data_IF_009632784563
#
_entry.id   IF_009632784563
#
_cell.length_a   1.000
_cell.length_b   1.000
_cell.length_c   1.000
_cell.angle_alpha   90.00
_cell.angle_beta   90.00
_cell.angle_gamma   90.00
#
_symmetry.space_group_name_H-M   'P 1'
#
loop_
_entity.id
_entity.type
_entity.pdbx_description
1 polymer ?
#
# COMPACT_ATOMS: atom_id res chain seq x y z
N UNK A 1 -10.13 -26.33 -62.66
CA UNK A 1 -9.90 -24.90 -63.05
C UNK A 1 -8.32 -24.40 -63.60
N UNK A 2 -8.16 -24.12 -64.43
CA UNK A 2 -6.51 -24.20 -64.84
C UNK A 2 -6.44 -22.89 -63.86
N UNK A 3 -4.80 -22.92 -63.57
CA UNK A 3 -4.48 -21.77 -62.77
C UNK A 3 -4.28 -20.66 -63.70
N UNK A 4 -4.39 -20.88 -64.47
CA UNK A 4 -4.21 -19.04 -65.69
C UNK A 4 -5.83 -18.61 -65.94
N UNK A 5 -6.90 -19.47 -65.76
CA UNK A 5 -8.44 -18.87 -65.52
C UNK A 5 -8.22 -18.30 -64.11
N UNK A 6 -8.02 -18.62 -62.86
CA UNK A 6 -8.50 -18.56 -61.41
C UNK A 6 -7.27 -17.05 -61.69
N UNK A 7 -6.31 -16.78 -62.05
CA UNK A 7 -5.70 -15.34 -62.12
C UNK A 7 -6.62 -14.50 -62.34
N UNK A 8 -7.09 -14.35 -64.32
CA UNK A 8 -8.14 -13.89 -64.52
C UNK A 8 -9.11 -13.38 -63.75
N UNK A 9 -10.24 -14.31 -62.99
CA UNK A 9 -11.34 -13.90 -62.76
C UNK A 9 -10.54 -12.94 -61.24
N UNK A 10 -9.65 -13.33 -60.61
CA UNK A 10 -9.07 -12.53 -59.20
C UNK A 10 -8.57 -11.35 -60.15
N UNK A 11 -8.13 -11.09 -61.19
CA UNK A 11 -7.77 -9.09 -61.69
C UNK A 11 -9.03 -9.21 -61.98
N UNK A 12 -10.11 -9.26 -62.57
CA UNK A 12 -11.40 -9.02 -62.57
C UNK A 12 -12.20 -8.35 -61.57
N UNK A 13 -11.92 -9.64 -60.68
CA UNK A 13 -13.05 -8.94 -59.41
C UNK A 13 -12.15 -7.54 -58.70
N UNK A 14 -10.72 -7.82 -58.59
CA UNK A 14 -9.66 -6.96 -58.01
C UNK A 14 -10.29 -5.67 -58.41
N UNK A 15 -10.63 -5.08 -59.75
CA UNK A 15 -10.65 -4.32 -60.68
C UNK A 15 -12.22 -3.73 -59.98
N UNK A 16 -12.93 -4.90 -60.80
CA UNK A 16 -14.42 -4.25 -60.47
C UNK A 16 -14.44 -3.74 -59.07
N UNK A 17 -13.63 -4.01 -57.72
CA UNK A 17 -14.14 -4.01 -56.80
C UNK A 17 -13.12 -3.20 -56.16
N UNK A 18 -12.26 -2.09 -57.22
CA UNK A 18 -11.19 -1.22 -56.60
C UNK A 18 -10.11 -1.87 -55.67
N UNK A 19 -9.92 -3.13 -55.55
CA UNK A 19 -9.38 -3.65 -54.24
C UNK A 19 -7.48 -3.33 -54.73
N UNK A 20 -7.07 -2.94 -53.95
CA UNK A 20 -5.32 -3.13 -54.30
C UNK A 20 -4.81 -3.97 -53.80
N UNK A 21 -4.42 -5.16 -54.66
CA UNK A 21 -3.48 -6.56 -54.76
C UNK A 21 -1.93 -6.35 -54.55
N UNK A 22 -1.55 -5.41 -54.90
CA UNK A 22 0.14 -5.37 -54.86
C UNK A 22 0.49 -5.24 -53.33
N UNK A 23 1.34 -6.46 -53.17
CA UNK A 23 1.94 -7.37 -52.06
C UNK A 23 2.25 -5.71 -51.69
N UNK A 24 3.74 -5.20 -52.17
CA UNK A 24 4.43 -4.60 -51.83
C UNK A 24 4.01 -3.01 -51.20
N UNK A 25 2.97 -2.33 -52.14
CA UNK A 25 1.79 -1.33 -51.25
C UNK A 25 1.01 -1.72 -50.12
N UNK A 26 0.72 -2.84 -50.05
CA UNK A 26 -0.16 -3.42 -48.84
C UNK A 26 0.78 -3.20 -47.24
N UNK A 27 2.48 -3.85 -48.02
CA UNK A 27 3.41 -4.02 -47.02
C UNK A 27 3.40 -2.91 -46.54
N UNK A 28 4.12 -1.73 -47.31
CA UNK A 28 3.98 -0.10 -46.77
C UNK A 28 3.36 0.35 -46.00
N UNK A 29 2.00 -0.09 -46.10
CA UNK A 29 0.66 0.68 -45.61
C UNK A 29 0.55 0.05 -44.08
N UNK A 30 0.69 -1.68 -44.17
CA UNK A 30 0.48 -2.04 -43.09
C UNK A 30 1.51 -1.93 -42.11
N UNK A 31 3.16 -1.70 -43.10
CA UNK A 31 4.48 -0.98 -41.56
C UNK A 31 4.24 -0.21 -41.37
N UNK A 32 3.82 1.59 -42.07
CA UNK A 32 3.54 2.86 -41.64
C UNK A 32 2.56 2.58 -40.41
N UNK A 33 1.42 2.27 -41.06
CA UNK A 33 -0.11 2.32 -39.82
C UNK A 33 0.85 1.36 -37.91
N UNK A 34 1.44 0.69 -38.01
CA UNK A 34 2.22 -0.28 -36.97
C UNK A 34 2.60 0.66 -36.54
N UNK A 35 4.09 1.17 -37.27
CA UNK A 35 5.37 1.93 -36.73
C UNK A 35 4.53 3.43 -35.94
N UNK A 36 3.63 3.66 -36.07
CA UNK A 36 2.55 4.90 -35.85
C UNK A 36 2.47 4.54 -34.26
N UNK A 37 1.79 3.13 -33.80
CA UNK A 37 1.45 3.03 -32.54
C UNK A 37 2.48 2.13 -32.01
N UNK A 38 3.45 1.51 -32.37
CA UNK A 38 4.00 0.23 -31.86
C UNK A 38 4.80 0.95 -30.63
N UNK A 39 5.01 2.22 -30.96
CA UNK A 39 5.54 2.74 -29.09
C UNK A 39 4.30 3.06 -27.70
N UNK A 40 3.60 2.93 -28.43
CA UNK A 40 2.52 2.85 -27.20
C UNK A 40 1.62 1.64 -27.38
N UNK A 41 0.97 1.04 -27.97
CA UNK A 41 0.51 -0.33 -27.71
C UNK A 41 1.64 -1.30 -27.59
N UNK A 42 1.23 -2.39 -26.25
CA UNK A 42 2.25 -3.43 -26.25
C UNK A 42 1.68 -4.94 -26.78
N UNK A 43 0.18 -5.07 -26.60
CA UNK A 43 -0.37 -6.16 -27.38
C UNK A 43 0.11 -6.73 -29.02
N UNK A 44 0.93 -7.83 -29.15
CA UNK A 44 0.45 -8.08 -30.46
C UNK A 44 -0.76 -8.26 -31.54
N UNK A 45 -1.39 -8.63 -30.59
CA UNK A 45 -3.01 -8.80 -31.31
C UNK A 45 -3.79 -7.20 -31.43
N UNK A 46 -4.01 -6.32 -30.56
CA UNK A 46 -4.25 -4.84 -30.84
C UNK A 46 -3.39 -3.99 -32.18
N UNK A 47 -1.76 -4.60 -32.36
CA UNK A 47 -1.22 -3.99 -33.73
C UNK A 47 -1.78 -4.81 -34.45
N UNK A 48 -1.95 -5.77 -34.61
CA UNK A 48 -2.46 -6.38 -35.90
C UNK A 48 -4.09 -6.23 -35.99
N UNK A 49 -4.64 -5.96 -35.33
CA UNK A 49 -5.79 -5.32 -35.57
C UNK A 49 -5.56 -3.97 -36.59
N UNK A 50 -5.11 -2.90 -35.93
CA UNK A 50 -4.57 -1.92 -36.40
C UNK A 50 -3.88 -2.00 -37.64
N UNK A 51 -3.40 -2.94 -37.75
CA UNK A 51 -3.08 -3.20 -39.52
C UNK A 51 -3.87 -3.74 -40.33
N UNK A 52 -5.28 -4.33 -39.89
CA UNK A 52 -6.06 -4.99 -40.73
C UNK A 52 -6.86 -3.75 -40.93
N UNK A 53 -7.45 -2.95 -40.19
CA UNK A 53 -8.39 -1.90 -40.09
C UNK A 53 -7.91 -1.13 -41.27
N UNK A 54 -6.89 -0.50 -40.97
CA UNK A 54 -5.98 0.36 -41.50
C UNK A 54 -5.99 -0.68 -43.39
N UNK A 55 -5.87 -1.37 -43.80
CA UNK A 55 -5.71 -2.14 -45.14
C UNK A 55 -7.27 -1.97 -45.27
N UNK A 56 -8.18 -2.88 -44.75
CA UNK A 56 -9.96 -2.35 -45.03
C UNK A 56 -10.25 -1.16 -45.81
N UNK A 57 -9.82 -0.34 -44.57
CA UNK A 57 -9.75 1.35 -45.12
C UNK A 57 -9.30 1.95 -46.46
N UNK A 58 -8.16 1.02 -46.87
CA UNK A 58 -7.51 1.56 -47.77
C UNK A 58 -7.55 0.82 -49.27
N UNK A 59 -8.87 -0.41 -48.89
CA UNK A 59 -8.98 -1.10 -50.02
C UNK A 59 -8.11 -1.92 -50.79
N UNK A 60 -7.39 -2.80 -49.55
CA UNK A 60 -6.07 -3.24 -49.65
C UNK A 60 -6.81 -4.91 -49.66
N UNK A 61 -5.66 -6.08 -50.36
CA UNK A 61 -6.20 -7.52 -49.53
C UNK A 61 -5.60 -7.39 -48.99
N UNK A 62 -6.06 -7.99 -48.10
CA UNK A 62 -5.47 -8.65 -46.61
C UNK A 62 -4.88 -9.57 -47.11
N UNK A 63 -3.17 -9.56 -46.52
CA UNK A 63 -2.25 -10.89 -46.35
C UNK A 63 -2.97 -12.07 -45.47
N UNK A 64 -2.10 -13.01 -45.83
CA UNK A 64 -1.75 -13.99 -44.85
C UNK A 64 -1.72 -13.46 -43.49
N UNK A 65 -2.42 -13.91 -42.45
CA UNK A 65 -1.75 -13.24 -41.11
C UNK A 65 -0.62 -13.88 -40.49
N UNK A 66 0.31 -14.80 -40.86
CA UNK A 66 1.37 -15.45 -40.36
C UNK A 66 2.61 -14.18 -41.47
N UNK A 67 1.79 -13.52 -42.13
CA UNK A 67 2.69 -11.89 -42.65
C UNK A 67 2.54 -10.63 -42.03
N UNK A 68 1.56 -10.50 -41.31
CA UNK A 68 0.71 -9.28 -40.42
C UNK A 68 2.05 -9.88 -39.29
N UNK A 69 1.77 -11.75 -38.71
CA UNK A 69 2.30 -11.41 -36.82
C UNK A 69 3.96 -11.35 -37.18
N UNK A 70 4.25 -11.96 -38.48
CA UNK A 70 6.04 -11.57 -38.51
C UNK A 70 6.33 -10.25 -38.54
N UNK A 71 5.58 -9.34 -39.19
CA UNK A 71 5.50 -8.10 -39.52
C UNK A 71 6.05 -6.92 -37.94
N UNK A 72 4.68 -7.61 -37.49
CA UNK A 72 4.12 -7.04 -36.27
C UNK A 72 5.80 -7.30 -35.13
N UNK A 73 5.75 -8.48 -35.27
CA UNK A 73 7.08 -9.17 -34.32
C UNK A 73 8.35 -8.31 -34.53
N UNK A 74 8.54 -7.73 -36.16
CA UNK A 74 10.03 -7.25 -36.42
C UNK A 74 9.51 -5.45 -35.36
N UNK A 75 8.41 -4.97 -35.94
CA UNK A 75 8.93 -3.59 -35.59
C UNK A 75 8.31 -3.72 -33.91
N UNK A 76 7.83 -4.94 -33.42
CA UNK A 76 7.66 -4.30 -31.87
C UNK A 76 8.91 -4.83 -31.29
N UNK A 77 9.95 -5.93 -32.17
CA UNK A 77 11.24 -6.00 -31.30
C UNK A 77 12.75 -4.54 -31.49
N UNK A 78 12.14 -4.01 -33.12
CA UNK A 78 12.78 -2.93 -33.19
C UNK A 78 12.30 -1.67 -32.47
N UNK A 79 11.11 -1.66 -32.25
CA UNK A 79 10.59 -0.98 -31.04
C UNK A 79 10.86 -1.07 -29.85
N UNK A 80 10.72 -1.89 -29.37
CA UNK A 80 11.64 -2.34 -27.91
C UNK A 80 13.08 -2.00 -27.60
N UNK A 81 14.12 -2.55 -28.89
CA UNK A 81 15.52 -2.25 -28.69
C UNK A 81 15.20 -0.71 -28.43
N UNK A 82 14.58 -0.05 -29.62
CA UNK A 82 15.18 1.17 -29.40
C UNK A 82 14.74 1.84 -27.88
N UNK A 83 13.42 1.36 -27.35
CA UNK A 83 12.83 1.84 -25.82
C UNK A 83 14.46 1.56 -24.97
N UNK A 84 14.63 0.49 -24.92
CA UNK A 84 16.13 0.14 -24.31
C UNK A 84 17.23 0.85 -24.44
N UNK A 85 17.81 1.08 -25.67
CA UNK A 85 18.50 2.05 -26.00
C UNK A 85 18.49 3.91 -25.39
N UNK A 86 17.42 3.89 -25.54
CA UNK A 86 17.24 5.47 -24.80
C UNK A 86 17.29 5.42 -23.21
N UNK A 87 16.82 4.04 -22.42
CA UNK A 87 16.51 4.19 -21.19
C UNK A 87 18.31 4.10 -20.92
N UNK A 88 18.88 3.06 -21.50
CA UNK A 88 20.20 3.18 -21.06
C UNK A 88 21.47 4.40 -21.45
N UNK A 89 20.78 5.24 -22.35
CA UNK A 89 21.31 6.71 -22.61
C UNK A 89 21.37 7.39 -21.87
N UNK A 90 20.08 7.33 -20.89
CA UNK A 90 19.61 8.83 -20.04
C UNK A 90 20.11 8.31 -18.15
N UNK A 91 20.85 6.63 -18.00
CA UNK A 91 21.38 6.51 -17.00
C UNK A 91 23.16 6.30 -17.54
N UNK A 92 23.38 7.61 -15.93
CA UNK A 92 24.95 7.58 -15.78
C UNK A 92 25.23 6.20 -15.22
N UNK A 93 27.16 6.14 -15.34
CA UNK A 93 27.80 5.14 -15.03
C UNK A 93 27.25 4.40 -13.09
N UNK A 94 27.48 5.47 -12.36
CA UNK A 94 26.92 5.54 -11.20
C UNK A 94 25.09 4.12 -10.87
N UNK A 95 24.72 5.01 -12.18
CA UNK A 95 23.21 4.61 -11.42
C UNK A 95 23.38 3.17 -12.01
N UNK A 96 23.88 2.79 -13.33
CA UNK A 96 23.97 1.52 -13.49
C UNK A 96 24.64 0.51 -13.12
N UNK A 97 25.52 0.65 -12.13
CA UNK A 97 26.18 0.07 -10.81
C UNK A 97 25.54 0.21 -10.08
N UNK A 98 24.78 0.71 -9.51
CA UNK A 98 23.48 0.52 -8.44
C UNK A 98 22.39 -0.48 -9.38
N UNK A 99 22.74 -0.40 -10.13
CA UNK A 99 21.01 -1.22 -10.45
C UNK A 99 21.70 -2.64 -10.65
N UNK A 100 22.77 -2.83 -11.63
CA UNK A 100 23.47 -3.85 -11.40
C UNK A 100 23.52 -4.75 -10.25
N UNK A 101 23.79 -3.86 -9.06
CA UNK A 101 24.47 -4.31 -7.37
C UNK A 101 22.86 -5.03 -7.04
N UNK A 102 22.08 -4.85 -7.41
CA UNK A 102 20.70 -4.96 -7.22
C UNK A 102 20.28 -6.74 -7.41
N UNK A 103 21.02 -7.01 -8.75
CA UNK A 103 21.13 -8.51 -8.83
C UNK A 103 22.36 -9.37 -8.97
N UNK A 104 23.21 -8.65 -7.76
CA UNK A 104 24.19 -9.46 -7.58
C UNK A 104 23.73 -10.08 -5.90
N UNK A 105 24.68 -11.54 -5.93
CA UNK A 105 24.12 -12.09 -4.86
C UNK A 105 25.08 -11.92 -3.46
N UNK A 106 24.07 -11.58 -2.99
CA UNK A 106 25.06 -11.34 -0.93
C UNK A 106 25.47 -13.13 -0.82
N UNK A 107 26.55 -12.09 0.00
CA UNK A 107 27.82 -13.37 0.60
C UNK A 107 26.89 -14.36 0.95
N UNK A 108 26.24 -14.92 1.40
CA UNK A 108 25.08 -15.43 1.79
C UNK A 108 24.15 -16.42 0.82
N UNK A 109 24.74 -16.12 -0.35
CA UNK A 109 23.94 -16.95 -1.44
C UNK A 109 23.00 -17.15 -1.95
N UNK A 110 21.94 -16.70 -1.21
CA UNK A 110 20.25 -17.06 -1.38
C UNK A 110 19.02 -15.73 -1.71
N UNK A 111 19.70 -14.92 -1.56
CA UNK A 111 18.86 -13.15 -1.32
C UNK A 111 19.70 -12.21 -1.87
N UNK A 112 19.15 -11.82 -3.21
CA UNK A 112 19.29 -10.30 -3.56
C UNK A 112 18.53 -8.94 -3.55
N UNK A 113 18.73 -7.85 -3.53
CA UNK A 113 17.83 -7.11 -2.77
C UNK A 113 17.04 -6.88 -4.71
N UNK A 114 17.18 -7.74 -5.40
CA UNK A 114 16.33 -7.56 -6.36
C UNK A 114 15.06 -8.48 -6.01
N UNK A 115 15.15 -9.62 -5.13
CA UNK A 115 14.69 -10.88 -4.70
C UNK A 115 13.00 -9.38 -3.66
N UNK A 116 13.75 -8.54 -2.89
CA UNK A 116 13.23 -7.68 -2.10
C UNK A 116 12.49 -6.69 -2.45
N UNK A 117 12.78 -6.81 -4.06
CA UNK A 117 11.70 -5.25 -5.42
C UNK A 117 10.15 -6.25 -5.43
N UNK A 118 10.36 -7.39 -5.20
CA UNK A 118 8.91 -8.34 -5.79
C UNK A 118 8.31 -8.84 -4.54
N UNK A 119 9.07 -8.29 -3.58
CA UNK A 119 7.68 -8.90 -2.32
C UNK A 119 6.70 -8.47 -1.52
N UNK A 120 6.14 -8.67 -1.30
CA UNK A 120 3.93 -8.01 -0.93
C UNK A 120 3.77 -7.70 0.28
N UNK A 121 3.19 -6.89 0.59
CA UNK A 121 3.07 -6.16 2.16
C UNK A 121 2.28 -7.09 2.79
N UNK A 122 2.77 -7.74 4.16
CA UNK A 122 1.86 -8.72 4.64
C UNK A 122 0.61 -7.96 5.36
N UNK A 123 0.08 -8.51 6.61
CA UNK A 123 -1.36 -8.02 7.40
C UNK A 123 -0.89 -6.52 7.76
N UNK A 124 -1.85 -5.82 7.75
CA UNK A 124 -1.96 -4.12 8.00
C UNK A 124 -1.59 -4.16 9.55
N UNK A 125 -0.38 -4.36 10.29
CA UNK A 125 0.01 -4.06 11.82
C UNK A 125 0.70 -2.75 11.58
N UNK A 126 0.81 -2.14 12.97
CA UNK A 126 1.61 -1.46 12.54
C UNK A 126 3.45 -1.27 11.85
N UNK A 127 3.79 -2.49 12.32
CA UNK A 127 5.07 -2.78 12.21
C UNK A 127 5.35 -3.32 10.67
N UNK A 128 4.13 -3.72 10.19
CA UNK A 128 4.48 -4.24 8.59
C UNK A 128 4.25 -2.54 8.12
N UNK A 129 3.10 -1.49 8.42
CA UNK A 129 3.17 -0.45 7.69
C UNK A 129 4.60 0.79 7.95
N UNK A 130 5.33 0.15 9.10
CA UNK A 130 6.89 1.03 9.31
C UNK A 130 7.92 0.12 8.71
N UNK A 131 7.83 -1.13 8.34
CA UNK A 131 8.54 -2.12 7.30
C UNK A 131 8.22 -1.84 5.48
N UNK A 132 6.66 -1.87 5.84
CA UNK A 132 6.36 -0.81 3.78
C UNK A 132 7.34 0.63 3.79
N UNK A 133 6.92 1.15 4.97
CA UNK A 133 7.55 2.87 4.77
C UNK A 133 8.97 2.91 4.61
N UNK A 134 9.56 2.21 5.81
CA UNK A 134 11.35 1.72 5.01
C UNK A 134 11.76 1.03 3.83
N UNK A 135 11.05 0.10 3.28
CA UNK A 135 10.78 -0.28 2.05
C UNK A 135 10.68 0.81 1.04
N UNK A 136 10.00 1.95 1.19
CA UNK A 136 9.64 3.33 0.19
C UNK A 136 10.58 3.77 0.21
N UNK A 137 11.12 4.30 1.72
CA UNK A 137 12.36 4.73 1.43
C UNK A 137 13.49 4.31 0.88
N UNK A 138 14.14 3.33 0.84
CA UNK A 138 14.56 2.42 -0.08
C UNK A 138 14.76 2.54 -1.85
N UNK A 139 13.27 2.42 -1.70
CA UNK A 139 12.93 2.31 -3.08
C UNK A 139 13.37 3.61 -3.35
N UNK A 140 12.77 4.73 -2.88
CA UNK A 140 13.39 5.99 -3.43
C UNK A 140 14.69 6.40 -3.57
N UNK A 141 15.56 5.79 -2.25
CA UNK A 141 17.08 6.08 -2.49
C UNK A 141 17.36 5.03 -3.92
N UNK A 142 17.33 4.36 -4.72
CA UNK A 142 17.69 4.41 -5.68
C UNK A 142 17.41 5.48 -6.64
N UNK A 143 17.53 6.12 -6.44
CA UNK A 143 17.07 7.45 -7.57
C UNK A 143 15.60 7.79 -8.11
N UNK A 144 15.52 8.67 -8.89
CA UNK A 144 14.20 9.01 -9.92
C UNK A 144 14.01 7.99 -10.95
N UNK A 145 13.20 7.17 -11.04
CA UNK A 145 13.30 6.19 -12.13
C UNK A 145 11.87 6.82 -13.10
N UNK A 146 11.08 7.89 -12.49
CA UNK A 146 9.99 8.44 -13.54
C UNK A 146 11.11 9.46 -14.69
N UNK A 147 12.35 10.04 -14.43
CA UNK A 147 13.07 10.77 -15.19
C UNK A 147 13.75 9.92 -16.45
N UNK A 148 13.77 8.57 -16.08
CA UNK A 148 14.47 7.50 -16.69
C UNK A 148 13.46 7.32 -18.01
N UNK A 149 12.34 7.07 -17.50
CA UNK A 149 10.77 6.54 -18.07
C UNK A 149 10.06 7.97 -18.78
N UNK A 150 10.80 9.05 -19.02
CA UNK A 150 10.37 10.23 -19.50
C UNK A 150 9.38 9.78 -20.83
N UNK A 151 8.54 10.08 -21.70
CA UNK A 151 8.44 9.78 -23.01
C UNK A 151 7.81 8.32 -23.27
N UNK A 152 8.20 7.36 -22.12
CA UNK A 152 7.69 6.18 -22.54
C UNK A 152 5.93 5.97 -22.38
N UNK A 153 5.52 5.17 -23.36
CA UNK A 153 4.20 4.89 -22.97
C UNK A 153 3.47 4.13 -21.61
N UNK A 154 3.03 3.99 -20.38
CA UNK A 154 2.34 3.96 -19.60
C UNK A 154 2.11 2.26 -19.65
N UNK A 155 1.86 1.57 -20.39
CA UNK A 155 1.28 0.39 -21.14
C UNK A 155 2.70 -0.66 -21.05
N UNK A 156 3.81 -0.03 -21.48
CA UNK A 156 5.14 -0.02 -21.96
C UNK A 156 5.49 -0.70 -20.62
N UNK A 157 5.58 0.14 -19.66
CA UNK A 157 6.31 0.78 -18.52
C UNK A 157 5.21 -0.56 -17.40
N UNK A 158 4.52 -0.80 -17.74
CA UNK A 158 3.58 -1.85 -16.77
C UNK A 158 3.96 -3.25 -17.17
N UNK A 159 3.84 -3.24 -18.60
CA UNK A 159 4.33 -4.73 -19.32
C UNK A 159 5.89 -4.88 -19.05
N UNK A 160 6.92 -4.13 -19.24
CA UNK A 160 8.56 -4.62 -18.63
C UNK A 160 8.25 -4.57 -16.95
N UNK A 161 7.71 -4.40 -16.43
CA UNK A 161 7.71 -4.32 -15.04
C UNK A 161 7.30 -5.71 -14.96
N UNK A 162 6.12 -6.27 -15.29
CA UNK A 162 5.16 -7.56 -15.14
C UNK A 162 6.59 -8.41 -15.67
N UNK A 163 7.12 -8.04 -16.79
CA UNK A 163 8.05 -9.24 -17.10
C UNK A 163 9.29 -9.42 -15.78
N UNK A 164 9.64 -8.47 -15.97
CA UNK A 164 11.11 -7.99 -15.10
C UNK A 164 10.21 -8.70 -13.95
N UNK A 165 8.89 -8.95 -13.21
CA UNK A 165 8.84 -9.26 -11.92
C UNK A 165 8.41 -10.93 -12.29
N UNK A 166 8.36 -11.29 -12.86
CA UNK A 166 7.83 -12.94 -13.48
C UNK A 166 9.68 -13.28 -13.59
N UNK A 167 10.39 -12.83 -13.65
CA UNK A 167 12.04 -13.19 -13.78
C UNK A 167 12.60 -13.62 -12.32
N UNK A 168 13.81 -14.11 -12.45
CA UNK A 168 14.98 -14.39 -11.77
C UNK A 168 15.86 -13.34 -11.65
N UNK A 169 16.88 -13.29 -10.64
CA UNK A 169 18.16 -12.39 -10.39
C UNK A 169 18.94 -12.99 -11.89
N UNK A 170 19.15 -13.97 -11.86
CA UNK A 170 19.93 -14.88 -12.90
C UNK A 170 19.49 -14.76 -14.02
N UNK A 171 18.36 -15.07 -14.75
CA UNK A 171 17.68 -14.84 -15.77
C UNK A 171 17.74 -13.40 -16.42
N UNK A 172 17.96 -12.59 -15.73
CA UNK A 172 18.50 -10.82 -16.21
C UNK A 172 19.72 -10.98 -16.47
N UNK A 173 20.57 -11.57 -16.30
CA UNK A 173 22.26 -11.70 -16.14
C UNK A 173 22.35 -12.49 -17.59
N UNK A 174 21.36 -13.23 -18.69
CA UNK A 174 21.30 -13.03 -19.17
C UNK A 174 20.56 -12.43 -20.37
N UNK A 175 19.98 -11.39 -20.24
CA UNK A 175 20.02 -10.53 -20.91
C UNK A 175 20.79 -9.65 -21.23
N UNK A 176 20.64 -8.66 -22.87
CA UNK A 176 21.75 -7.42 -22.94
C UNK A 176 21.42 -6.51 -21.65
N UNK A 177 22.59 -5.57 -21.89
CA UNK A 177 22.78 -4.75 -20.43
C UNK A 177 21.28 -3.37 -20.86
N UNK A 178 21.16 -2.93 -22.06
CA UNK A 178 20.36 -2.21 -22.40
C UNK A 178 18.81 -2.76 -21.51
N UNK A 179 18.28 -4.03 -21.92
CA UNK A 179 17.02 -4.66 -21.65
C UNK A 179 17.24 -4.88 -20.19
N UNK A 180 18.42 -5.53 -19.60
CA UNK A 180 18.30 -5.51 -18.22
C UNK A 180 17.66 -4.64 -17.52
N UNK A 181 18.75 -3.21 -17.67
CA UNK A 181 18.74 -2.24 -16.74
C UNK A 181 17.27 -1.48 -17.06
N UNK A 182 16.60 -1.45 -18.27
CA UNK A 182 15.32 -0.74 -18.39
C UNK A 182 14.41 -1.87 -17.75
N UNK A 183 14.57 -3.42 -18.08
CA UNK A 183 13.44 -4.19 -16.76
C UNK A 183 13.76 -4.00 -15.55
N UNK A 184 14.63 -3.48 -15.02
CA UNK A 184 14.92 -3.11 -13.48
C UNK A 184 14.54 -1.79 -12.94
N UNK A 185 14.42 -0.81 -14.19
CA UNK A 185 14.31 0.45 -14.14
C UNK A 185 12.52 0.64 -13.99
N UNK A 186 11.90 -0.20 -15.06
CA UNK A 186 10.34 -0.03 -15.20
C UNK A 186 9.89 -1.18 -13.93
N UNK A 187 10.30 -1.89 -13.08
CA UNK A 187 9.98 -2.68 -12.15
C UNK A 187 10.33 -1.69 -10.84
N UNK A 188 11.70 -1.06 -10.48
CA UNK A 188 11.36 -0.28 -9.33
C UNK A 188 10.60 0.62 -9.29
N UNK A 189 10.12 1.65 -10.83
CA UNK A 189 9.30 2.25 -10.90
C UNK A 189 8.06 2.04 -10.18
N UNK A 190 7.37 0.83 -10.96
CA UNK A 190 5.93 0.13 -10.47
C UNK A 190 5.78 -0.19 -9.14
N UNK A 191 6.94 -0.66 -8.58
CA UNK A 191 7.33 -0.90 -7.12
C UNK A 191 7.24 0.25 -5.77
N UNK A 192 7.69 1.38 -6.87
CA UNK A 192 7.77 2.60 -6.00
C UNK A 192 5.80 3.17 -5.64
N UNK A 193 5.48 2.75 -6.99
CA UNK A 193 3.61 3.25 -7.36
C UNK A 193 3.17 2.13 -6.33
N UNK A 194 3.24 0.95 -6.29
CA UNK A 194 2.50 -0.17 -5.63
C UNK A 194 2.54 0.48 -4.06
N UNK A 195 3.78 0.60 -4.02
CA UNK A 195 4.10 0.28 -2.29
C UNK A 195 4.05 1.68 -1.54
N UNK A 196 3.35 2.97 -2.22
CA UNK A 196 2.79 4.07 -1.87
C UNK A 196 0.73 3.33 -1.96
N UNK A 197 1.01 3.00 -3.21
CA UNK A 197 -0.80 2.63 -2.76
C UNK A 197 -0.79 1.48 -1.52
N UNK A 198 0.04 0.52 -1.05
CA UNK A 198 -0.02 -0.12 -0.44
C UNK A 198 -0.02 0.50 1.22
N UNK A 199 1.10 0.80 0.95
CA UNK A 199 0.73 1.90 2.60
C UNK A 199 -0.79 2.63 2.74
N UNK A 200 -1.30 3.26 1.49
CA UNK A 200 -2.40 3.87 1.56
C UNK A 200 -3.57 2.94 1.88
N UNK A 201 -3.38 1.59 1.49
CA UNK A 201 -4.61 0.84 2.07
C UNK A 201 -4.16 -0.35 3.54
N UNK A 202 -2.98 -0.20 3.74
CA UNK A 202 -2.88 -0.67 4.99
C UNK A 202 -3.22 0.50 6.34
N UNK A 203 -2.79 1.79 5.78
CA UNK A 203 -3.72 2.93 7.08
C UNK A 203 -5.11 3.00 7.29
N UNK A 204 -5.59 2.77 6.04
CA UNK A 204 -7.44 2.93 5.56
C UNK A 204 -7.67 1.89 6.70
N UNK A 205 -6.77 0.62 6.23
CA UNK A 205 -7.52 -0.65 6.72
C UNK A 205 -7.16 -0.63 8.70
N UNK A 206 -6.20 -0.29 8.93
CA UNK A 206 -6.04 0.17 10.31
C UNK A 206 -6.66 1.01 10.84
N UNK A 207 -7.22 2.48 10.72
CA UNK A 207 -7.78 3.34 10.86
C UNK A 207 -9.97 2.56 10.84
N UNK A 208 -9.89 1.91 9.58
CA UNK A 208 -11.53 1.22 10.43
C UNK A 208 -11.72 0.65 11.37
N UNK A 209 -10.42 -0.05 11.47
CA UNK A 209 -10.19 -1.12 12.87
C UNK A 209 -10.23 0.17 13.98
N UNK A 210 -9.99 0.58 13.87
CA UNK A 210 -9.91 1.71 15.25
C UNK A 210 -10.95 1.99 14.94
N UNK A 211 -11.68 2.56 14.81
CA UNK A 211 -13.18 3.28 14.15
C UNK A 211 -13.90 2.03 15.15
N UNK A 212 -14.12 0.90 14.37
CA UNK A 212 -14.78 -0.22 14.71
C UNK A 212 -14.41 -0.73 16.32
N UNK A 213 -13.40 -1.01 16.51
CA UNK A 213 -13.29 -1.04 17.94
C UNK A 213 -13.71 0.01 18.85
N UNK A 214 -13.88 0.99 18.52
CA UNK A 214 -14.26 2.97 19.45
C UNK A 214 -15.17 2.45 19.68
N UNK A 215 -16.35 2.03 18.47
CA UNK A 215 -17.55 1.76 18.17
C UNK A 215 -18.64 0.97 19.26
N UNK A 216 -17.65 -0.13 19.07
CA UNK A 216 -17.71 -1.43 20.17
C UNK A 216 -17.54 -0.85 21.85
N UNK A 217 -16.65 -0.65 21.87
CA UNK A 217 -16.43 0.31 23.11
C UNK A 217 -17.38 1.23 23.62
N UNK A 218 -17.86 2.49 22.84
CA UNK A 218 -18.91 2.88 23.15
C UNK A 218 -20.44 2.00 23.25
N UNK A 219 -20.44 1.27 22.53
CA UNK A 219 -22.00 0.82 23.00
C UNK A 219 -21.77 -0.17 23.61
N UNK A 220 -20.66 -0.86 24.34
CA UNK A 220 -20.63 -1.69 25.96
C UNK A 220 -20.66 -0.89 26.41
N UNK A 221 -20.12 0.52 26.61
CA UNK A 221 -20.24 1.58 28.16
C UNK A 221 -21.60 1.86 28.29
N UNK A 222 -22.61 2.20 26.89
CA UNK A 222 -23.79 2.96 26.62
C UNK A 222 -25.17 1.63 26.76
N UNK A 223 -24.48 0.29 27.16
CA UNK A 223 -25.27 -0.68 27.64
C UNK A 223 -25.04 -1.13 28.87
N UNK A 224 -23.88 -0.65 29.40
CA UNK A 224 -23.87 -0.70 30.74
C UNK A 224 -24.68 0.44 31.47
N UNK A 225 -24.09 1.58 31.45
CA UNK A 225 -25.69 2.54 31.55
C UNK A 225 -26.47 2.32 31.64
N UNK A 226 -27.13 1.94 30.15
CA UNK A 226 -28.59 1.81 30.49
C UNK A 226 -29.05 0.70 31.71
N UNK A 227 -27.96 -0.45 31.66
CA UNK A 227 -28.70 -1.18 32.67
C UNK A 227 -28.53 -0.79 33.93
N UNK A 228 -27.83 0.16 34.20
CA UNK A 228 -27.71 0.94 36.09
C UNK A 228 -28.98 1.82 35.77
N UNK A 229 -29.41 2.64 34.54
CA UNK A 229 -30.62 3.57 34.41
C UNK A 229 -31.74 2.72 34.55
N UNK A 230 -32.04 1.38 34.37
CA UNK A 230 -33.31 0.87 34.18
C UNK A 230 -33.22 0.07 35.50
N UNK A 231 -32.03 -0.45 35.95
CA UNK A 231 -32.31 -0.69 37.01
C UNK A 231 -33.08 0.12 38.07
N UNK A 232 -32.04 1.58 38.31
CA UNK A 232 -32.60 2.55 38.93
C UNK A 232 -34.04 3.39 39.12
N UNK A 233 -34.23 2.93 37.89
CA UNK A 233 -35.85 3.25 37.51
C UNK A 233 -36.77 1.83 38.08
N UNK A 234 -36.27 0.70 38.14
CA UNK A 234 -37.19 -0.48 38.63
C UNK A 234 -37.10 -0.06 39.95
N UNK A 235 -36.25 -0.03 40.92
CA UNK A 235 -35.91 0.51 42.29
C UNK A 235 -36.97 1.47 42.80
N UNK A 236 -37.12 2.72 42.04
CA UNK A 236 -37.84 3.93 41.90
C UNK A 236 -39.66 3.75 41.98
N UNK A 237 -39.71 2.42 41.07
CA UNK A 237 -41.02 1.89 40.98
C UNK A 237 -41.23 1.35 41.91
N UNK A 238 -40.55 0.06 42.40
CA UNK A 238 -41.23 -0.63 43.76
C UNK A 238 -41.25 0.34 44.69
N UNK A 239 -40.22 1.34 45.34
CA UNK A 239 -40.37 2.13 46.09
C UNK A 239 -42.16 3.15 45.89
N UNK A 240 -42.08 3.68 44.50
CA UNK A 240 -43.59 4.24 44.42
C UNK A 240 -45.22 3.38 44.75
N UNK A 241 -44.61 2.41 44.27
CA UNK A 241 -45.29 1.23 44.80
C UNK A 241 -45.52 0.43 46.22
N UNK A 242 -44.91 0.79 47.38
CA UNK A 242 -44.96 0.49 48.68
C UNK A 242 -45.05 1.48 48.96
N UNK A 243 -45.26 3.39 48.87
CA UNK A 243 -46.33 3.91 48.81
C UNK A 243 -47.89 4.17 48.81
N UNK A 244 -48.27 3.00 47.79
CA UNK A 244 -49.14 2.40 47.59
C UNK A 244 -49.84 1.51 48.60
N UNK A 245 -49.23 1.03 49.16
CA UNK A 245 -49.00 -0.77 50.17
C UNK A 245 -49.13 -0.29 51.26
N UNK A 246 -48.61 1.20 51.90
CA UNK A 246 -48.55 1.12 53.49
C UNK A 246 -49.80 1.81 53.84
N UNK A 247 -50.29 1.41 54.66
CA UNK A 247 -51.32 1.97 55.79
C UNK A 247 -51.12 3.67 56.62
N UNK A 248 -49.73 3.21 57.12
CA UNK A 248 -48.97 4.31 57.70
C UNK A 248 -47.28 4.22 57.25
N UNK A 249 -47.15 5.45 57.84
CA UNK A 249 -45.70 6.13 57.93
C UNK A 249 -44.44 4.96 58.40
N UNK A 250 -45.01 4.14 59.34
CA UNK A 250 -43.93 3.29 60.07
C UNK A 250 -43.86 1.98 59.12
N UNK A 251 -45.02 1.42 58.66
CA UNK A 251 -44.66 0.13 57.52
C UNK A 251 -44.12 0.85 56.13
N UNK A 252 -44.59 1.75 56.02
CA UNK A 252 -43.68 2.63 54.39
C UNK A 252 -42.20 2.52 54.52
N UNK A 253 -41.63 3.23 55.92
CA UNK A 253 -40.55 3.09 56.38
C UNK A 253 -39.92 1.34 56.42
N UNK A 254 -40.62 0.91 57.17
CA UNK A 254 -39.87 -0.98 56.90
C UNK A 254 -40.15 -1.34 55.23
N UNK A 255 -41.27 -1.09 54.27
CA UNK A 255 -41.37 -1.80 53.37
C UNK A 255 -39.91 -0.97 52.24
N UNK A 256 -39.88 0.35 52.71
CA UNK A 256 -38.37 0.98 51.76
C UNK A 256 -37.10 0.28 52.02
N UNK A 257 -37.28 -0.41 53.84
CA UNK A 257 -35.97 -0.67 53.83
C UNK A 257 -35.54 -2.08 53.51
N UNK A 258 -36.44 -2.72 53.18
CA UNK A 258 -36.91 -4.19 52.64
C UNK A 258 -36.20 -4.03 51.51
N UNK A 259 -37.00 -3.04 50.28
CA UNK A 259 -36.44 -3.00 49.14
C UNK A 259 -34.92 -2.78 48.60
N UNK A 260 -34.70 -1.82 49.97
CA UNK A 260 -32.99 -1.30 49.56
C UNK A 260 -32.51 -2.54 50.08
N UNK A 261 -32.95 -3.69 50.72
CA UNK A 261 -31.70 -4.73 51.40
C UNK A 261 -32.03 -5.78 50.25
N UNK A 262 -32.90 -5.94 49.51
CA UNK A 262 -33.18 -6.76 48.02
C UNK A 262 -32.44 -6.22 46.94
N UNK A 263 -32.12 -5.49 47.00
CA UNK A 263 -30.94 -5.05 45.80
C UNK A 263 -29.24 -4.39 46.83
N UNK A 264 -29.07 -4.98 48.04
CA UNK A 264 -27.70 -5.17 47.92
C UNK A 264 -27.67 -3.96 48.93
N UNK A 265 -28.18 -3.19 49.52
CA UNK A 265 -28.42 -2.55 50.85
C UNK A 265 -27.93 -0.79 49.73
N UNK A 266 -28.19 -0.12 50.72
CA UNK A 266 -28.37 1.31 50.34
C UNK A 266 -27.23 2.52 49.94
N UNK A 267 -26.09 1.68 50.88
CA UNK A 267 -24.39 2.16 49.86
C UNK A 267 -24.41 1.41 48.26
N UNK A 268 -24.94 0.63 47.96
CA UNK A 268 -24.47 0.11 46.66
C UNK A 268 -25.63 0.79 46.00
N UNK A 269 -26.79 1.10 46.11
CA UNK A 269 -27.82 2.06 45.22
C UNK A 269 -27.26 3.36 45.20
N UNK A 270 -26.53 4.20 46.63
CA UNK A 270 -25.70 5.32 46.60
C UNK A 270 -24.55 5.44 45.06
N UNK A 271 -24.03 4.08 45.39
CA UNK A 271 -22.63 4.12 44.25
C UNK A 271 -23.15 3.94 42.82
N UNK A 272 -24.33 3.39 42.82
CA UNK A 272 -25.06 3.14 40.96
C UNK A 272 -25.81 4.56 40.74
N UNK A 273 -26.40 5.30 41.79
CA UNK A 273 -26.66 6.87 41.28
C UNK A 273 -25.78 7.95 41.15
N UNK A 274 -24.78 7.82 42.16
CA UNK A 274 -23.37 8.52 41.90
C UNK A 274 -22.91 8.30 40.39
N UNK A 275 -22.40 6.45 39.98
CA UNK A 275 -21.61 6.83 38.84
C UNK A 275 -22.93 7.07 37.51
N UNK A 276 -24.60 7.23 37.83
CA UNK A 276 -25.44 7.62 36.63
C UNK A 276 -24.97 9.24 36.97
N UNK A 277 -25.30 9.79 37.91
CA UNK A 277 -24.91 11.19 38.08
C UNK A 277 -23.97 11.77 37.29
N UNK A 278 -22.71 11.31 37.66
CA UNK A 278 -21.21 11.69 37.42
C UNK A 278 -21.14 11.66 35.22
N UNK A 279 -22.02 10.44 34.64
CA UNK A 279 -22.14 10.36 33.62
C UNK A 279 -22.92 10.66 32.55
N UNK A 280 -23.72 11.75 32.64
CA UNK A 280 -25.44 12.55 32.20
C UNK A 280 -24.73 12.69 30.54
N UNK A 281 -25.40 12.72 29.96
CA UNK A 281 -25.36 12.77 28.25
C UNK A 281 -24.52 14.12 27.80
N UNK A 282 -24.86 15.57 29.01
CA UNK A 282 -24.32 16.39 28.13
C UNK A 282 -22.77 16.82 28.19
N UNK A 283 -22.09 15.53 28.69
CA UNK A 283 -20.47 16.07 28.98
C UNK A 283 -19.57 15.22 27.86
N UNK A 284 -20.24 14.25 26.79
CA UNK A 284 -19.23 13.23 26.25
C UNK A 284 -19.33 12.86 24.72
N UNK A 285 -19.52 14.28 24.07
CA UNK A 285 -20.14 13.91 22.64
C UNK A 285 -18.66 13.91 21.79
N UNK A 286 -18.15 12.72 21.97
CA UNK A 286 -17.35 12.14 20.80
C UNK A 286 -16.03 10.94 21.17
N UNK A 287 -16.37 9.90 20.49
CA UNK A 287 -15.97 8.51 20.91
C UNK A 287 -14.02 8.72 20.12
N UNK A 288 -13.77 9.37 19.88
CA UNK A 288 -12.41 9.26 19.53
C UNK A 288 -11.32 9.61 20.45
N UNK A 289 -11.57 10.06 21.48
CA UNK A 289 -10.84 10.37 22.91
C UNK A 289 -10.33 9.30 23.69
N UNK A 290 -11.93 7.40 23.66
CA UNK A 290 -12.03 6.74 24.76
C UNK A 290 -10.82 5.62 23.39
N UNK A 291 -10.18 5.43 22.37
CA UNK A 291 -9.41 4.60 21.22
C UNK A 291 -8.16 4.75 21.87
N UNK A 292 -7.68 6.42 22.17
CA UNK A 292 -5.90 7.02 22.24
C UNK A 292 -5.96 7.01 24.19
N UNK A 293 -6.68 6.76 24.89
CA UNK A 293 -6.54 6.32 26.06
C UNK A 293 -6.00 5.24 26.68
N UNK A 294 -6.52 4.20 26.50
CA UNK A 294 -5.68 2.73 26.48
C UNK A 294 -4.74 2.31 25.54
N UNK A 295 -3.94 3.41 24.76
CA UNK A 295 -2.62 2.90 23.90
C UNK A 295 -1.37 3.38 24.83
N UNK A 296 -2.07 4.35 25.88
CA UNK A 296 -0.64 4.67 26.10
C UNK A 296 0.14 3.77 27.17
N UNK A 297 1.44 2.96 26.98
CA UNK A 297 1.93 2.23 27.94
C UNK A 297 1.59 2.88 29.33
N UNK A 298 1.41 2.26 30.63
CA UNK A 298 1.78 2.26 32.06
C UNK A 298 3.22 1.96 32.26
N UNK A 299 3.75 2.87 31.83
CA UNK A 299 5.43 2.87 31.85
C UNK A 299 5.72 4.16 32.19
N UNK A 300 5.88 5.07 33.21
CA UNK A 300 6.88 6.21 33.67
C UNK A 300 5.70 6.80 34.49
N UNK A 301 6.03 6.14 36.07
CA UNK A 301 5.58 6.67 37.48
C UNK A 301 6.47 6.19 38.29
N UNK A 302 7.84 5.60 37.90
CA UNK A 302 8.62 5.96 38.99
C UNK A 302 9.53 7.81 39.46
N UNK A 303 8.67 7.88 40.59
CA UNK A 303 9.05 8.80 40.96
C UNK A 303 10.53 8.59 41.66
N UNK A 304 11.39 9.43 41.37
CA UNK A 304 13.04 10.48 42.34
C UNK A 304 12.60 10.64 43.83
N UNK A 305 12.69 9.93 44.78
CA UNK A 305 13.18 10.21 45.99
C UNK A 305 14.45 10.79 45.87
N UNK A 306 14.65 11.79 46.19
CA UNK A 306 15.88 12.80 46.00
C UNK A 306 15.61 13.12 48.54
N UNK A 307 16.73 13.06 48.42
CA UNK A 307 16.97 13.01 50.11
C UNK A 307 17.31 14.49 50.43
N UNK A 308 17.20 15.36 51.48
CA UNK A 308 17.28 16.50 52.24
C UNK A 308 19.01 16.61 52.80
N UNK A 309 19.28 17.50 52.53
CA UNK A 309 20.86 17.90 53.47
C UNK A 309 21.08 17.07 55.06
N UNK A 310 22.00 17.41 55.00
CA UNK A 310 22.79 17.87 56.30
C UNK A 310 24.04 18.42 55.91
N UNK A 311 24.47 19.42 56.80
CA UNK A 311 25.68 20.48 56.82
C UNK A 311 26.43 20.04 57.60
N UNK A 312 27.78 20.54 57.35
CA UNK A 312 29.04 20.79 57.78
C UNK A 312 30.06 20.21 57.71
N UNK A 313 31.35 20.17 57.84
CA UNK A 313 32.24 21.53 58.35
C UNK A 313 33.09 21.36 57.83
N UNK A 314 34.26 22.49 57.25
CA UNK A 314 35.49 22.74 57.32
C UNK A 314 36.89 22.14 57.21
N UNK A 315 37.62 22.70 56.43
CA UNK A 315 39.12 23.59 56.71
C UNK A 315 40.06 22.01 56.32
N UNK A 316 41.05 22.24 55.96
CA UNK A 316 42.39 22.95 55.40
C UNK A 316 43.46 22.45 55.40
N UNK A 317 44.81 22.39 54.14
CA UNK A 317 45.46 22.16 54.40
C UNK A 317 46.50 21.06 52.68
N UNK A 318 47.10 21.50 51.95
CA UNK A 318 48.41 22.24 52.08
C UNK A 318 49.47 20.88 51.90
N UNK A 319 50.34 20.89 50.52
CA UNK A 319 51.37 19.84 50.87
C UNK A 319 51.30 19.28 50.04
N UNK A 320 52.49 18.46 49.27
CA UNK A 320 53.45 18.99 48.53
C UNK A 320 53.87 18.07 47.42
N UNK A 321 54.80 18.71 46.56
CA UNK A 321 55.39 18.30 45.24
C UNK A 321 56.36 17.14 45.78
N UNK A 322 56.75 15.88 44.55
CA UNK A 322 57.79 15.44 43.96
C UNK A 322 57.40 14.69 42.90
N UNK A 323 57.89 15.08 41.78
CA UNK A 323 59.46 14.77 41.13
C UNK A 323 59.63 13.37 40.63
N UNK A 324 59.78 13.25 39.27
CA UNK A 324 61.64 12.82 38.97
C UNK A 324 61.07 12.11 37.40
N UNK A 325 61.59 12.61 35.94
CA UNK A 325 63.06 12.97 35.27
C UNK A 325 63.13 11.89 34.14
N UNK A 326 63.83 12.72 33.17
CA UNK A 326 64.11 12.26 32.03
C UNK A 326 65.07 11.66 30.90
N UNK A 327 64.92 11.93 29.59
CA UNK A 327 65.68 11.39 28.83
C UNK A 327 65.74 10.59 28.05
N UNK A 328 65.92 10.06 27.02
CA UNK A 328 66.68 11.39 25.93
C UNK A 328 65.63 11.09 24.55
#
# INVERSE_FOLDING_TARGET
MTPRTLYKYHTAIRTHLKINGDIKQIRHIALKAISEVVLVMDDPADLINVAIETLVKENCELPAFSTLDLLVRRLRNLAHQRIFQTVLSRLTEAEQALLEKLIETNRTGYFTEFNRLREAPKSATLTHLEDWTARLTWLLSLGNMARLLEDLAPAKITHFAAEARALHADDLRDFTLPKRLTLLVCLIHQETISSRDEIADMFLKRMSKLHDRAREELERLRASERKITEHLVEVLADLLQTTTEAEDDAKFGSLVREVFQREGGISALQEQCEQAGQRSPWQSVSALPLALLRQSPQSALSRPQGPRHSRNDSRSGIDECHGVHPGT
#
